data_IF_879621715744
#
_entry.id   IF_879621715744
#
_cell.length_a   1.000
_cell.length_b   1.000
_cell.length_c   1.000
_cell.angle_alpha   90.00
_cell.angle_beta   90.00
_cell.angle_gamma   90.00
#
_symmetry.space_group_name_H-M   'P 1'
#
loop_
_entity.id
_entity.type
_entity.pdbx_description
1 polymer ?
#
# COMPACT_ATOMS: atom_id res chain seq x y z
N UNK A 1 9.33 -15.19 1.73
CA UNK A 1 9.93 -15.35 0.21
C UNK A 1 11.36 -15.18 0.14
N UNK A 2 12.20 -15.58 -1.28
CA UNK A 2 13.45 -14.87 -1.32
C UNK A 2 13.34 -13.64 -2.03
N UNK A 3 13.73 -12.71 -1.65
CA UNK A 3 13.63 -11.04 -1.93
C UNK A 3 14.37 -11.07 -2.95
N UNK A 4 13.96 -10.97 -4.43
CA UNK A 4 14.90 -10.83 -5.62
C UNK A 4 15.62 -9.27 -5.70
N UNK A 5 16.41 -8.71 -6.49
CA UNK A 5 17.07 -7.22 -6.31
C UNK A 5 15.10 -6.91 -7.32
N UNK A 6 14.56 -7.39 -7.90
CA UNK A 6 13.72 -6.46 -8.27
C UNK A 6 12.35 -6.71 -7.51
N UNK A 7 12.63 -7.81 -6.88
CA UNK A 7 11.07 -7.57 -5.55
C UNK A 7 11.17 -5.88 -4.65
N UNK A 8 12.88 -6.02 -4.43
CA UNK A 8 12.30 -4.93 -3.54
C UNK A 8 13.20 -3.07 -4.13
N UNK A 9 13.48 -3.37 -5.20
CA UNK A 9 13.35 -2.23 -5.96
C UNK A 9 11.62 -1.90 -6.41
N UNK A 10 10.86 -2.71 -7.06
CA UNK A 10 9.55 -2.68 -6.75
C UNK A 10 8.78 -2.12 -5.25
N UNK A 11 9.21 -2.84 -4.26
CA UNK A 11 8.65 -2.39 -3.19
C UNK A 11 9.17 -1.31 -2.54
N UNK A 12 10.33 -0.31 -3.06
CA UNK A 12 10.36 0.81 -2.88
C UNK A 12 9.87 1.87 -4.09
N UNK A 13 9.34 1.85 -5.03
CA UNK A 13 8.38 2.09 -5.85
C UNK A 13 7.24 2.52 -5.14
N UNK A 14 6.76 1.40 -4.87
CA UNK A 14 5.37 1.10 -4.14
C UNK A 14 5.47 1.69 -2.74
N UNK A 15 6.48 2.03 -2.10
CA UNK A 15 6.65 2.56 -1.11
C UNK A 15 6.62 4.14 -1.24
N UNK A 16 7.63 4.85 -2.17
CA UNK A 16 7.07 6.20 -2.45
C UNK A 16 5.86 6.78 -2.60
N UNK A 17 5.07 5.48 -3.71
CA UNK A 17 3.45 6.32 -4.19
C UNK A 17 3.04 6.23 -3.08
N UNK A 18 3.11 5.20 -1.74
CA UNK A 18 2.27 5.26 -0.99
C UNK A 18 2.36 5.85 0.63
N UNK A 19 3.64 6.78 0.73
CA UNK A 19 3.79 7.40 1.95
C UNK A 19 2.84 8.66 1.98
N UNK A 20 1.91 9.47 1.24
CA UNK A 20 0.93 10.22 1.36
C UNK A 20 -0.37 9.59 2.13
N UNK A 21 -0.70 8.28 1.69
CA UNK A 21 -1.80 7.85 1.98
C UNK A 21 -1.18 6.73 3.34
N UNK A 22 -0.15 6.31 3.65
CA UNK A 22 0.12 6.01 5.11
C UNK A 22 0.35 7.02 6.18
N UNK A 23 0.06 8.51 5.79
CA UNK A 23 0.46 9.17 6.13
C UNK A 23 -1.25 9.67 6.58
N UNK A 24 -2.16 9.48 6.03
CA UNK A 24 -3.58 9.91 6.31
C UNK A 24 -4.00 8.68 7.07
N UNK A 25 -3.21 7.35 6.73
CA UNK A 25 -3.87 5.78 7.53
C UNK A 25 -3.73 6.00 8.96
N UNK A 26 -2.37 6.79 9.28
CA UNK A 26 -2.27 7.03 10.08
C UNK A 26 -2.73 8.56 11.55
N UNK A 27 -3.62 8.50 10.42
CA UNK A 27 -4.42 10.27 11.35
C UNK A 27 -5.70 9.20 11.88
N UNK A 28 -5.91 7.94 11.70
CA UNK A 28 -7.00 7.28 12.81
C UNK A 28 -6.08 6.50 14.03
N UNK A 29 -6.82 6.22 15.04
CA UNK A 29 -6.02 5.93 16.22
C UNK A 29 -6.11 4.24 15.62
N UNK A 30 -4.30 4.33 16.52
CA UNK A 30 -4.37 2.80 16.28
C UNK A 30 -4.90 1.27 17.03
N UNK A 31 -5.62 2.05 18.23
CA UNK A 31 -6.71 1.37 18.76
C UNK A 31 -7.56 0.49 17.92
N UNK A 32 -8.30 1.62 17.09
CA UNK A 32 -9.20 1.52 16.26
C UNK A 32 -9.16 0.57 15.20
N UNK A 33 -7.85 0.37 14.36
CA UNK A 33 -7.39 -0.76 13.86
C UNK A 33 -6.97 -1.70 14.39
N UNK A 34 -6.69 -1.77 15.56
CA UNK A 34 -7.09 -3.39 16.41
C UNK A 34 -8.47 -3.72 16.58
N UNK A 35 -9.40 -3.26 16.85
CA UNK A 35 -10.61 -3.16 17.45
C UNK A 35 -10.97 -3.77 15.56
N UNK A 36 -11.09 -3.08 14.71
CA UNK A 36 -11.75 -3.74 13.75
C UNK A 36 -10.81 -4.85 13.63
N UNK A 37 -9.77 -5.04 13.40
CA UNK A 37 -8.82 -6.10 12.56
C UNK A 37 -9.52 -7.88 13.82
N UNK A 38 -9.57 -6.97 15.09
CA UNK A 38 -10.05 -8.49 15.97
C UNK A 38 -10.98 -9.08 15.90
N UNK A 39 -12.49 -7.97 15.21
CA UNK A 39 -13.52 -8.25 15.23
C UNK A 39 -13.98 -8.60 13.67
N UNK A 40 -12.67 -8.54 13.00
CA UNK A 40 -12.98 -8.94 11.29
C UNK A 40 -14.29 -7.81 10.70
N UNK A 41 -13.99 -6.72 11.13
CA UNK A 41 -15.20 -5.30 10.81
C UNK A 41 -14.13 -4.98 9.61
N UNK A 42 -13.55 -5.57 8.61
CA UNK A 42 -12.83 -4.51 7.62
C UNK A 42 -13.50 -4.29 6.78
N UNK A 43 -15.02 -3.85 6.38
CA UNK A 43 -15.48 -3.43 6.23
C UNK A 43 -15.05 -1.44 6.61
N UNK A 44 -15.13 -1.12 7.63
CA UNK A 44 -14.43 -0.09 8.51
C UNK A 44 -12.91 0.13 8.08
N UNK A 45 -12.07 -0.67 8.13
CA UNK A 45 -10.98 -0.89 7.10
C UNK A 45 -11.00 -0.06 6.22
N UNK A 46 -11.73 -1.01 4.93
CA UNK A 46 -12.18 -0.31 3.53
C UNK A 46 -12.37 0.66 3.58
N UNK A 47 -13.06 1.45 4.50
CA UNK A 47 -13.74 2.92 4.38
C UNK A 47 -12.80 4.01 4.85
N UNK A 48 -11.85 3.83 5.72
CA UNK A 48 -11.16 4.28 6.16
C UNK A 48 -9.50 4.49 4.74
N UNK A 49 -9.28 3.30 4.75
CA UNK A 49 -8.53 3.14 2.89
C UNK A 49 -8.58 3.97 2.25
N UNK A 50 -10.27 3.71 1.66
CA UNK A 50 -10.62 4.61 0.78
C UNK A 50 -10.63 5.82 1.07
N UNK A 51 -10.90 5.98 2.17
CA UNK A 51 -11.19 8.08 2.68
C UNK A 51 -9.40 8.25 2.05
N UNK A 52 -8.50 7.57 2.98
CA UNK A 52 -7.13 8.25 2.56
C UNK A 52 -6.59 7.63 1.48
N UNK A 53 -7.37 7.12 0.68
CA UNK A 53 -6.57 7.10 -1.08
C UNK A 53 -7.67 8.27 -2.15
N UNK A 54 -8.67 8.77 -1.64
CA UNK A 54 -9.54 9.32 -2.60
C UNK A 54 -8.75 10.87 -3.14
N UNK A 55 -7.90 11.49 -2.34
CA UNK A 55 -7.59 12.72 -2.47
C UNK A 55 -6.49 12.62 -3.10
N UNK A 56 -5.74 11.07 -3.66
CA UNK A 56 -4.16 11.06 -3.74
C UNK A 56 -4.46 10.48 -5.47
N UNK A 57 -5.37 9.33 -5.32
CA UNK A 57 -5.90 8.46 -6.65
C UNK A 57 -6.80 8.33 -6.68
N UNK A 58 -7.20 8.14 -8.36
CA UNK A 58 -8.81 7.50 -8.89
C UNK A 58 -9.57 6.91 -8.43
N UNK A 59 -10.53 6.98 -8.70
CA UNK A 59 -10.89 6.06 -7.75
C UNK A 59 -11.04 4.30 -7.99
N UNK A 60 -10.93 3.28 -7.02
CA UNK A 60 -10.79 1.86 -7.75
C UNK A 60 -9.39 1.43 -7.95
N UNK A 61 -8.46 2.79 -7.82
CA UNK A 61 -7.23 1.85 -8.51
C UNK A 61 -6.30 1.36 -7.45
N UNK A 62 -5.81 1.94 -6.23
CA UNK A 62 -5.31 1.54 -4.77
C UNK A 62 -6.66 1.67 -3.83
N UNK A 63 -6.50 -0.09 -3.14
CA UNK A 63 -7.78 -0.56 -2.37
C UNK A 63 -7.31 -1.44 -1.45
N UNK A 64 -8.49 -1.29 -0.29
CA UNK A 64 -7.75 -2.17 1.00
C UNK A 64 -8.23 -3.52 0.31
N UNK A 65 -7.28 -4.64 0.15
CA UNK A 65 -7.44 -5.94 0.17
C UNK A 65 -8.16 -6.96 1.22
N UNK A 66 -8.13 -8.40 1.14
CA UNK A 66 -8.53 -9.29 2.03
C UNK A 66 -8.34 -9.62 3.66
N UNK A 67 -7.90 -8.81 4.30
CA UNK A 67 -7.47 -8.36 5.57
C UNK A 67 -6.14 -7.86 6.13
N UNK A 68 -6.01 -7.83 7.40
CA UNK A 68 -5.04 -6.94 7.65
C UNK A 68 -4.84 -7.71 9.30
N UNK A 69 -3.42 -7.39 9.84
CA UNK A 69 -3.12 -8.13 10.95
C UNK A 69 -2.53 -7.02 11.71
N UNK A 70 -2.30 -7.57 13.08
CA UNK A 70 -1.51 -6.38 14.38
C UNK A 70 -0.92 -7.30 14.94
N UNK A 71 0.55 -6.37 15.31
CA UNK A 71 1.33 -6.61 16.22
C UNK A 71 1.33 -6.23 17.80
N UNK A 72 0.94 -6.33 18.79
CA UNK A 72 0.55 -5.41 20.02
C UNK A 72 1.05 -6.58 21.19
N UNK A 73 2.37 -6.25 21.65
CA UNK A 73 2.95 -6.30 22.75
C UNK A 73 3.15 -5.68 23.94
N UNK A 74 3.60 -6.08 25.23
CA UNK A 74 3.77 -5.05 26.45
C UNK A 74 4.77 -3.94 26.34
N UNK A 75 5.91 -4.39 25.48
CA UNK A 75 7.54 -4.00 25.38
C UNK A 75 7.35 -3.11 24.35
N UNK A 76 6.46 -3.25 23.21
CA UNK A 76 6.64 -2.67 21.52
C UNK A 76 5.49 -1.74 21.37
N UNK A 77 6.03 -0.81 20.80
CA UNK A 77 4.83 0.03 19.91
C UNK A 77 3.95 -0.95 19.15
N UNK A 78 2.56 -0.77 18.70
CA UNK A 78 1.63 -1.62 18.20
C UNK A 78 2.18 -1.03 16.53
N UNK A 79 2.07 -2.22 15.84
CA UNK A 79 1.93 -2.28 14.52
C UNK A 79 0.68 -2.87 13.53
N UNK A 80 0.47 -2.12 12.77
CA UNK A 80 -0.99 -2.39 11.87
C UNK A 80 -0.25 -3.04 10.61
N UNK A 81 -0.72 -3.94 10.44
CA UNK A 81 -0.36 -4.66 8.72
C UNK A 81 -1.78 -4.42 8.03
N UNK A 82 -1.98 -4.18 6.71
CA UNK A 82 -2.85 -3.67 5.96
C UNK A 82 -2.33 -4.92 4.30
N UNK A 83 -3.40 -5.48 4.46
CA UNK A 83 -3.53 -6.04 2.80
C UNK A 83 -3.96 -4.81 1.75
N UNK A 84 -3.34 -4.46 0.80
CA UNK A 84 -3.62 -3.41 -0.37
C UNK A 84 -3.20 -4.32 -1.51
N UNK A 85 -4.77 -3.93 -2.53
CA UNK A 85 -4.28 -4.02 -3.90
C UNK A 85 -4.40 -2.75 -4.67
N UNK A 86 -3.40 -2.90 -5.87
CA UNK A 86 -3.31 -1.78 -6.91
C UNK A 86 -3.73 -2.59 -8.16
N UNK A 87 -4.43 -1.76 -8.92
CA UNK A 87 -5.22 -2.09 -10.56
C UNK A 87 -5.01 -1.09 -11.35
N UNK A 88 -4.15 -0.51 -11.97
CA UNK A 88 -4.17 0.32 -13.09
C UNK A 88 -3.19 0.12 -14.65
N UNK A 89 -3.81 0.34 -15.93
CA UNK A 89 -2.84 -0.13 -16.90
C UNK A 89 -2.69 -1.65 -17.24
N UNK A 90 -3.21 -2.47 -16.82
CA UNK A 90 -2.83 -4.14 -16.87
C UNK A 90 -1.62 -4.38 -16.27
N UNK A 91 -1.66 -3.40 -14.79
CA UNK A 91 -0.97 -3.69 -13.62
C UNK A 91 -1.88 -4.45 -12.34
N UNK A 92 -1.73 -5.52 -11.92
CA UNK A 92 -2.05 -5.69 -10.35
C UNK A 92 -1.07 -6.17 -9.78
N UNK A 93 -0.80 -5.61 -8.37
CA UNK A 93 -0.37 -5.63 -7.21
C UNK A 93 -1.33 -5.93 -6.14
N UNK A 94 -0.59 -7.07 -5.31
CA UNK A 94 -1.06 -7.27 -3.91
C UNK A 94 0.00 -7.42 -3.19
N UNK A 95 -0.23 -6.24 -1.69
CA UNK A 95 1.13 -6.18 -1.27
C UNK A 95 0.32 -5.98 0.27
N UNK A 96 1.34 -6.03 1.50
CA UNK A 96 0.83 -5.58 2.34
C UNK A 96 1.66 -4.21 3.07
N UNK A 97 1.23 -3.52 3.47
CA UNK A 97 1.27 -2.12 4.37
C UNK A 97 1.70 -2.32 5.65
N UNK A 98 3.15 -1.97 6.37
CA UNK A 98 3.23 -2.29 7.86
C UNK A 98 3.12 -0.84 8.14
N UNK A 99 2.54 -0.74 8.95
CA UNK A 99 2.68 0.88 9.71
C UNK A 99 3.11 0.98 11.53
N UNK A 100 3.80 1.60 12.10
CA UNK A 100 4.31 1.21 12.89
C UNK A 100 4.73 2.90 13.77
N UNK A 101 5.41 2.98 14.78
CA UNK A 101 5.41 4.22 15.31
C UNK A 101 6.53 5.11 14.47
N UNK A 102 7.81 4.21 13.88
CA UNK A 102 8.99 4.64 13.61
C UNK A 102 8.56 4.77 12.25
N UNK A 103 7.87 3.88 11.32
CA UNK A 103 7.75 4.55 10.15
C UNK A 103 7.03 3.19 8.91
N UNK A 104 6.89 3.16 8.15
CA UNK A 104 6.17 1.93 7.19
C UNK A 104 7.35 1.23 6.47
N UNK A 105 6.97 -0.47 5.93
CA UNK A 105 7.29 -1.35 4.99
C UNK A 105 6.52 -1.57 4.34
N UNK A 106 6.94 -1.71 2.84
CA UNK A 106 5.80 -2.44 1.56
C UNK A 106 7.04 -4.04 1.80
N UNK A 107 5.61 -5.08 1.76
CA UNK A 107 5.88 -5.96 1.36
C UNK A 107 4.82 -6.47 -0.05
N UNK A 108 6.09 -6.99 -1.64
CA UNK A 108 5.29 -7.37 -2.40
C UNK A 108 5.06 -8.36 -2.48
N UNK A 109 3.66 -9.36 -2.14
CA UNK A 109 3.68 -10.53 -1.82
C UNK A 109 3.28 -11.33 -3.74
N UNK A 110 2.50 -10.32 -4.04
CA UNK A 110 2.16 -10.86 -6.12
C UNK A 110 2.17 -9.42 -6.85
N UNK A 111 2.68 -10.11 -8.02
CA UNK A 111 2.18 -8.99 -9.38
C UNK A 111 2.16 -9.56 -9.99
N UNK A 112 1.21 -9.05 -11.00
CA UNK A 112 1.37 -9.54 -12.92
C UNK A 112 0.55 -8.00 -13.51
N UNK A 113 0.86 -8.98 -14.87
CA UNK A 113 0.95 -7.60 -15.89
C UNK A 113 0.22 -8.45 -17.07
N UNK A 114 -0.92 -7.95 -17.49
CA UNK A 114 -1.48 -7.92 -18.74
C UNK A 114 -1.03 -8.96 -19.66
N UNK A 115 0.01 -7.82 -20.31
CA UNK A 115 1.45 -8.48 -21.03
C UNK A 115 2.40 -8.53 -20.83
N UNK A 116 3.17 -9.33 -19.86
CA UNK A 116 4.50 -9.00 -19.04
C UNK A 116 5.53 -9.17 -20.20
N UNK A 117 6.07 -8.45 -19.82
CA UNK A 117 7.54 -8.26 -20.40
C UNK A 117 8.65 -9.51 -20.09
N UNK A 118 9.24 -9.98 -21.70
CA UNK A 118 10.30 -10.77 -20.99
C UNK A 118 11.30 -10.13 -20.17
N UNK A 119 11.46 -8.87 -20.13
CA UNK A 119 12.09 -7.94 -19.38
C UNK A 119 11.63 -7.67 -18.16
N UNK A 120 12.33 -8.09 -16.90
CA UNK A 120 11.59 -7.86 -15.70
C UNK A 120 11.96 -6.37 -15.19
N UNK A 121 13.49 -5.38 -16.05
CA UNK A 121 13.36 -4.36 -15.44
C UNK A 121 12.14 -3.22 -16.80
N UNK A 122 11.79 -3.39 -17.66
CA UNK A 122 10.71 -3.50 -18.39
C UNK A 122 9.39 -3.11 -16.85
N UNK A 123 8.76 -4.50 -17.00
CA UNK A 123 7.93 -4.88 -16.37
C UNK A 123 8.04 -3.68 -14.99
N UNK A 124 8.99 -3.16 -14.45
CA UNK A 124 9.32 -2.48 -13.07
C UNK A 124 9.24 -1.40 -13.72
N UNK A 125 9.26 -0.69 -14.79
CA UNK A 125 8.99 0.56 -15.20
C UNK A 125 7.77 0.70 -15.90
N UNK A 126 6.58 -0.46 -15.73
CA UNK A 126 5.20 -0.38 -16.11
C UNK A 126 4.55 0.00 -14.77
N UNK A 127 4.87 -0.80 -13.63
CA UNK A 127 4.69 -0.22 -12.42
C UNK A 127 5.06 0.70 -11.84
N UNK A 128 5.71 1.71 -12.32
CA UNK A 128 6.03 3.00 -11.69
C UNK A 128 4.83 3.79 -12.78
N UNK A 129 4.81 4.16 -13.87
CA UNK A 129 3.83 4.32 -15.24
C UNK A 129 2.46 4.33 -14.69
N UNK A 130 2.16 2.75 -14.39
CA UNK A 130 1.06 2.47 -13.79
C UNK A 130 0.84 3.41 -12.56
N UNK A 131 1.75 3.95 -11.54
CA UNK A 131 1.61 4.07 -10.33
C UNK A 131 0.96 5.96 -10.45
N UNK A 132 1.85 6.23 -11.32
CA UNK A 132 1.91 7.75 -11.76
C UNK A 132 0.54 8.24 -12.20
N UNK A 133 0.22 7.45 -13.55
CA UNK A 133 -1.06 7.49 -14.00
C UNK A 133 -2.60 7.17 -13.05
N UNK A 134 -2.22 6.43 -12.12
CA UNK A 134 -3.14 6.34 -11.03
C UNK A 134 -3.81 7.92 -10.31
N UNK A 135 -2.64 8.42 -10.42
CA UNK A 135 -2.76 9.94 -9.26
C UNK A 135 -3.68 10.89 -10.02
N UNK A 136 -4.30 11.52 -8.79
CA UNK A 136 -5.07 12.54 -9.24
C UNK A 136 -4.17 13.99 -9.69
N UNK A 137 -4.44 14.37 -10.44
CA UNK A 137 -3.69 15.52 -11.42
C UNK A 137 -3.80 16.72 -9.92
N UNK A 138 -2.59 17.52 -9.77
CA UNK A 138 -2.49 18.54 -9.13
C UNK A 138 -2.71 17.51 -7.28
N UNK A 139 -3.00 16.96 -7.27
CA UNK A 139 -2.58 16.24 -5.56
C UNK A 139 -1.54 16.66 -4.93
N UNK A 140 -1.31 17.26 -4.44
CA UNK A 140 0.64 17.88 -3.31
C UNK A 140 1.02 16.59 -3.65
N UNK A 141 2.40 17.03 -4.19
CA UNK A 141 3.60 15.57 -4.18
C UNK A 141 4.27 16.84 -2.93
N UNK A 142 4.10 15.77 -1.46
CA UNK A 142 5.61 16.25 -0.40
C UNK A 142 6.32 16.23 -0.98
N UNK A 143 7.87 17.20 -0.86
CA UNK A 143 9.22 17.20 -1.29
C UNK A 143 9.29 16.09 0.17
N UNK A 144 10.45 15.06 -0.18
CA UNK A 144 10.87 14.27 0.80
C UNK A 144 12.06 15.08 1.17
N UNK A 145 11.62 15.24 2.49
CA UNK A 145 12.83 15.98 3.21
C UNK A 145 13.45 14.65 3.81
#
# INVERSE_FOLDING_TARGET
MRSTQYSQTRESIIAAHMSEVIRDLRLVDVADYIAFIRYELFANIADIVNSATELHYFPQTLQFGHGGEYELDWDRHPRIILDMEFRNMGVYAYFRVLIDAEGSQIDLNHITFDQASKSPTHNTERLALAFEDARIPGSPRQATG
#
